data_IF_181562266306
#
_entry.id   IF_181562266306
#
_cell.length_a   1.000
_cell.length_b   1.000
_cell.length_c   1.000
_cell.angle_alpha   90.00
_cell.angle_beta   90.00
_cell.angle_gamma   90.00
#
_symmetry.space_group_name_H-M   'P 1'
#
loop_
_entity.id
_entity.type
_entity.pdbx_description
1 polymer ?
#
# COMPACT_ATOMS: atom_id res chain seq x y z
N UNK A 1 7.12 7.71 -11.60
CA UNK A 1 6.65 8.41 -10.81
C UNK A 1 6.24 7.68 -9.58
N UNK A 2 5.88 7.43 -8.20
CA UNK A 2 5.02 6.35 -7.49
C UNK A 2 4.43 7.72 -6.77
N UNK A 3 3.07 8.11 -6.12
CA UNK A 3 2.51 8.44 -4.83
C UNK A 3 2.24 7.70 -4.16
N UNK A 4 1.92 7.85 -2.56
CA UNK A 4 1.31 7.37 -1.63
C UNK A 4 0.40 8.36 -1.20
N UNK A 5 -0.78 8.06 -0.73
CA UNK A 5 -2.03 8.89 -0.78
C UNK A 5 -2.75 8.57 0.12
N UNK A 6 -3.07 10.02 1.36
CA UNK A 6 -4.51 9.33 2.20
C UNK A 6 -5.14 11.02 1.60
N UNK A 7 -6.32 10.34 1.45
CA UNK A 7 -7.16 11.80 1.50
C UNK A 7 -7.26 12.98 1.97
N UNK A 8 -7.34 12.34 3.42
CA UNK A 8 -6.92 13.34 4.51
C UNK A 8 -5.71 13.33 5.47
N UNK A 9 -5.46 14.16 6.26
CA UNK A 9 -4.24 14.15 7.45
C UNK A 9 -4.83 13.54 8.38
N UNK A 10 -6.34 13.53 8.59
CA UNK A 10 -7.32 12.95 9.96
C UNK A 10 -8.25 12.66 9.96
N UNK A 11 -9.28 11.44 10.00
CA UNK A 11 -10.26 11.36 10.48
C UNK A 11 -10.60 10.97 11.74
N UNK A 12 -11.91 11.10 11.40
CA UNK A 12 -13.31 11.15 12.99
C UNK A 12 -12.91 9.13 13.24
N UNK A 13 -12.84 9.17 14.57
CA UNK A 13 -13.39 7.32 15.12
C UNK A 13 -14.87 7.18 13.87
N UNK A 14 -14.86 6.01 13.59
CA UNK A 14 -15.71 4.88 12.80
C UNK A 14 -15.82 5.99 11.32
N UNK A 15 -14.84 6.66 10.73
CA UNK A 15 -14.90 7.31 9.75
C UNK A 15 -13.86 6.18 8.88
N UNK A 16 -14.23 6.31 7.53
CA UNK A 16 -13.81 5.54 6.66
C UNK A 16 -12.40 6.10 6.41
N UNK A 17 -11.10 5.33 6.29
CA UNK A 17 -9.91 5.81 5.92
C UNK A 17 -9.55 5.40 4.53
N UNK A 18 -9.44 6.02 3.80
CA UNK A 18 -9.18 6.33 2.49
C UNK A 18 -7.70 6.65 1.74
N UNK A 19 -7.04 5.51 1.70
CA UNK A 19 -5.62 5.26 1.31
C UNK A 19 -5.59 5.10 0.05
N UNK A 20 -4.91 5.26 -1.46
CA UNK A 20 -4.38 4.88 -2.41
C UNK A 20 -2.93 4.37 -2.83
N UNK A 21 -2.33 3.91 -3.56
CA UNK A 21 -0.77 4.31 -4.36
C UNK A 21 -1.51 4.54 -5.97
N UNK A 22 -0.53 5.55 -6.37
CA UNK A 22 -0.40 5.48 -7.97
C UNK A 22 1.35 5.37 -8.38
N UNK A 23 1.01 4.95 -9.47
CA UNK A 23 2.02 4.90 -10.24
C UNK A 23 1.57 5.09 -11.87
N UNK A 24 2.62 6.55 -12.15
CA UNK A 24 2.56 6.67 -13.69
C UNK A 24 4.03 6.42 -14.48
N UNK A 25 4.24 6.15 -15.41
CA UNK A 25 5.10 5.95 -16.23
C UNK A 25 5.19 7.49 -17.23
N UNK A 26 6.69 7.91 -16.66
CA UNK A 26 6.99 9.47 -17.17
C UNK A 26 8.62 9.24 -18.19
N UNK A 27 8.41 7.86 -19.07
CA UNK A 27 9.38 7.47 -19.87
C UNK A 27 9.21 8.15 -21.17
N UNK A 28 9.94 7.89 -22.29
CA UNK A 28 9.62 8.14 -23.64
C UNK A 28 9.06 7.51 -25.01
N UNK A 29 8.81 6.32 -23.81
CA UNK A 29 8.02 5.28 -25.50
C UNK A 29 6.60 5.67 -24.96
N UNK A 30 5.77 5.14 -25.88
CA UNK A 30 4.12 4.91 -26.16
C UNK A 30 3.66 4.05 -24.64
N UNK A 31 4.19 2.80 -24.06
CA UNK A 31 4.24 2.17 -23.29
C UNK A 31 5.48 1.34 -22.75
N UNK A 32 5.10 1.10 -21.43
CA UNK A 32 5.71 0.17 -21.04
C UNK A 32 5.21 -0.90 -19.91
N UNK A 33 5.78 -1.90 -20.12
CA UNK A 33 5.40 -3.71 -19.50
C UNK A 33 5.58 -3.50 -18.31
N UNK A 34 5.27 -3.63 -16.93
CA UNK A 34 6.10 -3.74 -15.83
C UNK A 34 5.45 -5.27 -15.15
N UNK A 35 6.23 -5.97 -14.34
CA UNK A 35 5.66 -7.01 -13.95
C UNK A 35 5.75 -6.94 -12.19
N UNK A 36 4.98 -7.47 -11.79
CA UNK A 36 4.70 -7.17 -10.20
C UNK A 36 3.82 -8.52 -10.02
N UNK A 37 3.33 -9.03 -8.47
CA UNK A 37 2.64 -9.55 -7.84
C UNK A 37 1.04 -9.32 -8.25
N UNK A 38 0.34 -9.71 -6.95
CA UNK A 38 -1.02 -9.48 -7.95
C UNK A 38 -1.35 -8.00 -7.97
N UNK A 39 -0.26 -7.04 -6.87
CA UNK A 39 -0.83 -5.45 -7.10
C UNK A 39 1.09 -5.19 -7.28
N UNK A 40 1.47 -4.20 -7.70
CA UNK A 40 2.41 -3.38 -7.58
C UNK A 40 2.62 -2.90 -6.28
N UNK A 41 1.67 -2.52 -5.50
CA UNK A 41 1.76 -1.31 -4.48
C UNK A 41 1.27 -2.24 -3.43
N UNK A 42 2.02 -1.77 -1.99
CA UNK A 42 2.36 -2.40 -0.58
C UNK A 42 2.30 -1.31 0.02
N UNK A 43 1.10 -1.64 1.46
CA UNK A 43 1.25 -0.63 2.36
C UNK A 43 0.99 -0.81 3.87
N UNK A 44 2.20 -1.34 4.21
CA UNK A 44 2.65 -1.96 5.51
C UNK A 44 2.54 -0.47 6.63
N UNK A 45 1.74 -0.62 6.98
CA UNK A 45 1.67 0.30 8.37
C UNK A 45 2.05 0.34 9.99
N UNK A 46 2.63 1.19 10.22
CA UNK A 46 2.93 0.79 12.37
C UNK A 46 1.52 2.13 12.60
N UNK A 47 1.46 1.25 13.77
CA UNK A 47 0.13 2.18 14.42
C UNK A 47 1.07 2.30 15.75
N UNK A 48 1.66 3.59 16.00
CA UNK A 48 2.43 4.05 16.51
C UNK A 48 1.68 4.71 18.25
N UNK A 49 1.03 4.62 18.63
CA UNK A 49 0.34 4.52 20.19
C UNK A 49 0.48 3.32 20.69
N UNK A 50 0.14 2.07 20.26
CA UNK A 50 0.17 1.26 20.65
C UNK A 50 1.43 0.13 20.55
N UNK A 51 2.24 0.50 19.06
CA UNK A 51 3.87 0.53 18.81
C UNK A 51 3.08 -1.17 17.50
N UNK A 52 1.93 -1.21 17.09
CA UNK A 52 1.40 -2.09 16.76
C UNK A 52 1.90 -2.30 14.51
N UNK A 53 2.71 -3.21 14.38
CA UNK A 53 3.02 -3.47 13.42
C UNK A 53 1.81 -4.40 12.20
N UNK A 54 1.76 -3.57 11.08
CA UNK A 54 0.47 -3.85 10.30
C UNK A 54 0.67 -5.03 8.66
N UNK A 55 1.38 -5.66 9.01
CA UNK A 55 2.18 -6.31 7.56
C UNK A 55 0.99 -6.22 6.81
N UNK A 56 1.78 -6.58 5.56
CA UNK A 56 0.49 -6.27 4.13
C UNK A 56 0.90 -7.22 3.18
N UNK A 57 0.46 -8.51 2.92
CA UNK A 57 0.56 -9.70 3.07
C UNK A 57 -0.33 -9.66 1.49
N UNK A 58 0.34 -10.14 0.32
CA UNK A 58 -0.52 -10.41 -0.68
C UNK A 58 0.22 -11.67 -1.28
N UNK A 59 -0.61 -12.10 -2.77
CA UNK A 59 -0.11 -13.36 -3.30
C UNK A 59 0.54 -12.59 -4.23
N UNK A 60 1.55 -13.32 -4.72
CA UNK A 60 2.80 -13.18 -6.17
C UNK A 60 2.90 -13.62 -6.80
N UNK A 61 1.55 -14.09 -6.94
CA UNK A 61 1.52 -14.29 -8.83
C UNK A 61 2.78 -13.32 -9.97
N UNK A 62 2.48 -13.68 -10.80
CA UNK A 62 3.85 -12.71 -11.76
C UNK A 62 2.66 -11.68 -13.04
N UNK A 63 2.07 -11.28 -13.07
CA UNK A 63 1.50 -10.35 -13.25
C UNK A 63 1.90 -9.24 -14.03
N UNK A 64 1.82 -8.91 -15.37
CA UNK A 64 2.01 -8.38 -16.65
C UNK A 64 0.94 -6.85 -16.43
N UNK A 65 1.55 -5.97 -16.38
CA UNK A 65 0.56 -4.78 -16.82
C UNK A 65 1.33 -3.67 -17.38
N UNK A 66 0.34 -3.03 -19.10
CA UNK A 66 1.19 -1.97 -19.46
C UNK A 66 0.94 -0.84 -18.37
N UNK A 67 1.85 0.07 -18.64
CA UNK A 67 1.81 1.39 -18.15
C UNK A 67 1.99 2.66 -19.39
N UNK A 68 0.91 3.49 -19.56
CA UNK A 68 1.04 4.50 -20.69
C UNK A 68 0.96 6.04 -19.90
N UNK A 69 2.26 6.81 -20.64
CA UNK A 69 1.93 8.26 -20.45
C UNK A 69 0.43 9.14 -19.86
N UNK A 70 -0.05 10.11 -18.71
CA UNK A 70 -0.93 10.27 -18.33
C UNK A 70 -2.24 9.69 -18.31
N UNK A 71 -1.93 8.45 -18.26
CA UNK A 71 -2.91 7.18 -17.18
C UNK A 71 -2.07 6.10 -16.04
N UNK A 72 -2.27 7.00 -15.21
CA UNK A 72 -1.66 6.37 -13.96
C UNK A 72 -2.82 4.94 -13.28
N UNK A 73 -1.57 3.69 -13.17
CA UNK A 73 -2.19 2.88 -12.15
C UNK A 73 -2.33 3.85 -10.80
N UNK A 74 -3.60 3.30 -10.36
CA UNK A 74 -3.75 3.59 -9.03
C UNK A 74 -4.56 2.35 -9.16
N UNK A 75 -4.45 2.19 -7.29
CA UNK A 75 -5.03 1.10 -6.43
C UNK A 75 -5.48 1.58 -5.16
N UNK A 76 -6.33 1.52 -4.43
CA UNK A 76 -6.80 1.65 -2.96
C UNK A 76 -6.55 0.52 -1.87
N UNK A 77 -5.80 1.12 -0.92
CA UNK A 77 -6.29 0.15 -0.02
C UNK A 77 -6.89 -0.89 0.41
N UNK A 78 -7.23 -2.42 0.51
CA UNK A 78 -8.43 -2.87 0.59
C UNK A 78 -7.90 -3.32 2.01
N UNK A 79 -7.85 -3.34 2.55
CA UNK A 79 -7.18 -4.08 3.94
C UNK A 79 -6.15 -4.90 4.40
N UNK A 80 -5.71 -4.86 5.12
CA UNK A 80 -4.28 -6.39 5.67
C UNK A 80 -4.44 -6.50 6.95
N UNK A 81 -3.09 -6.78 7.63
CA UNK A 81 -3.10 -7.60 8.71
C UNK A 81 -3.63 -8.92 8.87
N UNK A 82 -2.34 -9.51 9.66
CA UNK A 82 -1.28 -10.61 9.72
C UNK A 82 -1.75 -11.10 11.47
N UNK A 83 -2.34 -11.83 12.03
CA UNK A 83 -1.91 -12.21 13.41
C UNK A 83 -1.86 -13.66 13.42
N UNK A 84 -1.23 -14.57 14.67
CA UNK A 84 -1.33 -15.53 14.80
C UNK A 84 -2.42 -16.10 15.74
N UNK A 85 -2.37 -17.47 16.13
CA UNK A 85 -3.22 -17.93 17.40
C UNK A 85 -2.83 -17.72 18.82
N UNK A 86 -1.35 -17.42 18.87
CA UNK A 86 -0.70 -17.31 19.78
C UNK A 86 -0.73 -15.55 20.30
N UNK A 87 -0.83 -14.65 19.45
CA UNK A 87 -0.83 -13.35 19.50
C UNK A 87 -1.70 -12.83 20.79
N UNK A 88 -1.25 -11.74 21.27
CA UNK A 88 -2.39 -10.93 22.80
C UNK A 88 -3.64 -10.93 21.99
N UNK A 89 -4.65 -11.49 22.66
CA UNK A 89 -6.47 -11.19 22.42
C UNK A 89 -6.47 -9.85 21.98
N UNK A 90 -5.94 -8.47 22.34
CA UNK A 90 -5.43 -7.11 22.01
C UNK A 90 -5.58 -6.85 20.33
N UNK A 91 -4.05 -7.77 20.17
CA UNK A 91 -3.44 -7.87 19.13
C UNK A 91 -4.49 -7.76 18.08
N UNK A 92 -4.97 -9.04 18.31
CA UNK A 92 -6.06 -10.19 17.55
C UNK A 92 -7.21 -9.51 16.61
N UNK A 93 -7.53 -8.70 18.21
CA UNK A 93 -9.38 -7.66 17.71
C UNK A 93 -8.81 -6.85 17.19
N UNK A 94 -7.45 -5.74 17.32
CA UNK A 94 -6.58 -4.80 16.22
C UNK A 94 -6.72 -4.95 15.01
N UNK A 95 -6.11 -5.99 14.46
CA UNK A 95 -5.81 -6.75 13.14
C UNK A 95 -7.14 -7.46 12.63
N UNK A 96 -8.33 -7.43 13.40
CA UNK A 96 -9.50 -8.17 13.11
C UNK A 96 -10.52 -6.57 12.52
N UNK A 97 -10.04 -5.67 12.97
CA UNK A 97 -10.70 -4.16 13.04
C UNK A 97 -9.65 -3.50 11.13
N UNK A 98 -8.67 -3.67 11.61
CA UNK A 98 -7.83 -3.17 10.44
C UNK A 98 -8.28 -3.82 8.92
N UNK A 99 -8.36 -5.29 9.10
CA UNK A 99 -8.68 -5.87 7.80
C UNK A 99 -10.48 -5.88 7.40
N UNK A 100 -10.93 -5.12 7.97
CA UNK A 100 -12.39 -4.68 7.77
C UNK A 100 -12.31 -2.95 7.33
N UNK A 101 -11.11 -2.71 7.49
CA UNK A 101 -11.12 -0.91 6.81
C UNK A 101 -11.79 -0.50 8.20
N UNK A 102 -11.70 -1.00 9.30
CA UNK A 102 -12.45 0.16 10.47
C UNK A 102 -10.97 -0.09 11.53
N UNK A 103 -10.55 1.41 11.12
CA UNK A 103 -8.71 2.05 12.22
C UNK A 103 -9.34 2.18 13.71
N UNK A 104 -8.97 1.30 14.23
CA UNK A 104 -8.84 2.08 15.96
C UNK A 104 -8.24 3.72 15.89
N UNK A 105 -8.84 4.08 17.04
CA UNK A 105 -7.89 5.83 17.25
C UNK A 105 -6.36 5.37 17.49
N UNK A 106 -5.61 6.46 16.63
CA UNK A 106 -4.35 6.09 16.71
C UNK A 106 -3.50 6.72 15.60
N UNK A 107 -2.19 7.00 15.18
CA UNK A 107 -1.25 7.44 14.79
C UNK A 107 -1.30 6.30 13.65
N UNK A 108 -1.11 6.54 12.55
CA UNK A 108 -0.25 5.66 11.49
C UNK A 108 0.17 6.07 10.67
N UNK A 109 1.53 5.54 10.71
CA UNK A 109 2.64 5.77 9.55
C UNK A 109 2.59 4.97 8.47
N UNK A 110 2.17 5.28 7.21
CA UNK A 110 2.07 4.23 5.96
C UNK A 110 3.37 4.38 5.56
N UNK A 111 4.57 3.09 5.30
CA UNK A 111 5.67 2.66 4.51
C UNK A 111 5.53 2.35 3.13
N UNK A 112 4.12 2.80 2.23
CA UNK A 112 4.28 2.39 0.83
C UNK A 112 5.43 1.96 0.33
N UNK A 113 5.59 1.37 -0.72
CA UNK A 113 6.07 0.81 -1.43
C UNK A 113 5.52 0.26 -3.22
N UNK A 114 6.05 0.75 -4.25
CA UNK A 114 5.44 -0.17 -5.43
C UNK A 114 6.96 -0.92 -5.70
N UNK A 115 6.43 -2.29 -5.75
CA UNK A 115 7.66 -3.58 -6.49
C UNK A 115 7.34 -4.26 -7.55
N UNK A 116 7.96 -3.74 -8.65
CA UNK A 116 8.13 -4.57 -9.78
C UNK A 116 9.43 -4.23 -10.50
N UNK A 117 9.34 -4.91 -11.95
CA UNK A 117 10.43 -5.02 -12.49
C UNK A 117 9.87 -4.55 -14.23
N UNK A 118 10.58 -4.51 -15.10
CA UNK A 118 10.39 -4.20 -16.34
C UNK A 118 11.72 -4.59 -17.37
N UNK A 119 10.95 -5.85 -18.55
CA UNK A 119 12.28 -6.34 -19.00
C UNK A 119 11.64 -5.96 -20.51
N UNK A 120 12.35 -5.18 -21.28
CA UNK A 120 12.10 -5.83 -22.62
C UNK A 120 12.43 -6.49 -23.25
N UNK A 121 11.97 -6.97 -24.60
CA UNK A 121 12.17 -7.54 -25.53
C UNK A 121 13.88 -7.78 -25.98
N UNK A 122 13.99 -9.02 -25.40
CA UNK A 122 15.89 -9.13 -25.63
C UNK A 122 16.95 -8.11 -24.58
N UNK A 123 16.05 -7.51 -23.53
CA UNK A 123 16.90 -6.34 -22.94
C UNK A 123 17.15 -7.23 -21.67
N UNK A 124 17.95 -6.59 -20.59
CA UNK A 124 17.87 -6.97 -19.32
C UNK A 124 16.57 -6.56 -18.74
N UNK A 125 16.97 -7.21 -17.58
CA UNK A 125 16.00 -6.78 -16.48
C UNK A 125 16.23 -6.09 -15.61
N UNK A 126 15.19 -4.89 -15.28
CA UNK A 126 15.80 -4.00 -14.63
C UNK A 126 14.49 -4.13 -13.33
N UNK A 127 15.08 -4.07 -11.91
CA UNK A 127 13.71 -4.34 -10.59
C UNK A 127 13.59 -2.56 -10.15
N UNK A 128 12.73 -2.45 -9.88
CA UNK A 128 12.19 -1.01 -9.04
C UNK A 128 11.89 -1.27 -7.74
N UNK A 129 11.79 -0.45 -7.13
CA UNK A 129 11.35 -0.52 -5.30
C UNK A 129 11.15 0.39 -5.00
N UNK A 130 9.82 1.25 -5.34
CA UNK A 130 9.88 3.22 -5.27
C UNK A 130 9.20 3.48 -3.99
N UNK A 131 9.43 4.20 -3.09
CA UNK A 131 8.82 4.15 -1.18
C UNK A 131 8.37 5.53 -1.54
N UNK A 132 7.40 5.77 -0.35
CA UNK A 132 6.66 6.69 -0.06
C UNK A 132 6.71 6.54 1.53
N UNK A 133 6.13 7.56 2.40
CA UNK A 133 5.55 7.54 3.41
C UNK A 133 4.78 8.63 3.61
N UNK A 134 3.64 8.47 4.91
CA UNK A 134 2.64 9.49 4.98
C UNK A 134 2.04 8.94 6.12
N UNK A 135 1.96 10.19 6.52
CA UNK A 135 1.39 9.72 8.11
C UNK A 135 -0.26 10.02 8.47
N UNK A 136 -1.20 9.08 8.83
CA UNK A 136 -2.75 9.93 9.03
C UNK A 136 -3.19 9.79 10.15
N UNK A 137 -4.11 10.36 11.35
CA UNK A 137 -4.75 10.32 12.83
C UNK A 137 -5.83 9.91 12.35
N UNK A 138 -6.47 8.97 13.07
CA UNK A 138 -7.98 8.21 13.33
C UNK A 138 -8.07 9.14 14.70
N UNK A 139 -9.34 9.88 15.40
CA UNK A 139 -9.82 9.82 16.28
C UNK A 139 -9.45 11.38 17.09
N UNK A 140 -8.51 11.89 16.48
CA UNK A 140 -7.97 13.40 16.85
C UNK A 140 -8.21 14.48 15.81
N UNK A 141 -9.71 15.15 16.64
CA UNK A 141 -9.48 16.66 15.92
C UNK A 141 -8.77 17.44 16.67
#
# INVERSE_FOLDING_TARGET
MYRLVSEKPAYAEGERVNLYAELEYTGSESSVTIYHSVSPFYFPMEETTRNYGIAYVMNQPLVPTELAPDKPLREAYVGSGGYGSQDPKAYIEFMQRIGKLDFPTGTYVVNGFADFYVQPKGGEKTDYKLKATITFKVGGA
#
